data_IF_793807521824
#
_entry.id   IF_793807521824
#
_cell.length_a   1.000
_cell.length_b   1.000
_cell.length_c   1.000
_cell.angle_alpha   90.00
_cell.angle_beta   90.00
_cell.angle_gamma   90.00
#
_symmetry.space_group_name_H-M   'P 1'
#
loop_
_entity.id
_entity.type
_entity.pdbx_description
1 polymer ?
#
# COMPACT_ATOMS: atom_id res chain seq x y z
N UNK A 1 -15.41 11.23 1.10
CA UNK A 1 -15.20 9.37 0.73
C UNK A 1 -14.97 9.47 -0.32
N UNK A 2 -16.19 8.70 -1.01
CA UNK A 2 -16.55 8.66 -2.36
C UNK A 2 -16.10 9.88 -3.35
N UNK A 3 -16.11 10.85 -3.11
CA UNK A 3 -15.75 11.92 -4.37
C UNK A 3 -13.78 12.19 -4.54
N UNK A 4 -13.32 11.61 -3.11
CA UNK A 4 -11.60 11.79 -3.01
C UNK A 4 -11.47 10.42 -3.74
N UNK A 5 -11.83 9.35 -3.59
CA UNK A 5 -11.96 7.93 -3.96
C UNK A 5 -11.64 8.06 -5.38
N UNK A 6 -12.86 8.69 -5.68
CA UNK A 6 -13.11 8.71 -7.95
C UNK A 6 -12.48 9.67 -8.21
N UNK A 7 -11.69 10.40 -7.52
CA UNK A 7 -10.55 11.22 -7.99
C UNK A 7 -9.31 10.20 -8.24
N UNK A 8 -9.55 9.58 -7.09
CA UNK A 8 -7.54 8.65 -6.85
C UNK A 8 -7.84 8.15 -7.93
N UNK A 9 -9.27 7.18 -8.27
CA UNK A 9 -8.98 6.04 -9.35
C UNK A 9 -8.76 6.47 -10.98
N UNK A 10 -9.30 8.20 -11.22
CA UNK A 10 -9.40 7.89 -12.35
C UNK A 10 -7.71 8.89 -12.40
N UNK A 11 -7.31 9.30 -11.49
CA UNK A 11 -6.03 9.65 -11.42
C UNK A 11 -4.79 7.92 -12.37
N UNK A 12 -4.81 7.44 -10.91
CA UNK A 12 -4.82 6.12 -11.03
C UNK A 12 -4.60 5.13 -12.43
N UNK A 13 -5.87 5.32 -13.04
CA UNK A 13 -6.69 5.00 -14.24
C UNK A 13 -5.65 5.24 -15.65
N UNK A 14 -5.36 6.89 -15.23
CA UNK A 14 -4.66 7.32 -16.17
C UNK A 14 -3.27 7.76 -16.46
N UNK A 15 -3.06 7.12 -15.32
CA UNK A 15 -0.83 7.09 -15.10
C UNK A 15 -0.65 5.96 -16.14
N UNK A 16 0.95 6.62 -16.29
CA UNK A 16 1.16 6.17 -17.70
C UNK A 16 2.42 4.97 -17.24
N UNK A 17 2.90 4.94 -16.06
CA UNK A 17 3.74 4.10 -16.00
C UNK A 17 3.77 4.05 -14.06
N UNK A 18 4.93 3.37 -13.36
CA UNK A 18 4.61 2.80 -11.54
C UNK A 18 5.11 4.74 -11.10
N UNK A 19 5.85 5.61 -11.64
CA UNK A 19 5.92 6.64 -11.12
C UNK A 19 4.59 7.44 -11.00
N UNK A 20 4.13 7.81 -12.21
CA UNK A 20 2.74 8.20 -11.68
C UNK A 20 1.83 7.73 -11.27
N UNK A 21 1.70 6.13 -10.85
CA UNK A 21 1.11 5.47 -10.01
C UNK A 21 1.67 6.37 -8.65
N UNK A 22 2.52 6.29 -8.12
CA UNK A 22 3.25 6.78 -7.17
C UNK A 22 3.23 7.97 -6.82
N UNK A 23 3.17 9.06 -7.48
CA UNK A 23 2.21 10.20 -7.68
C UNK A 23 0.93 10.89 -7.28
N UNK A 24 0.01 9.88 -7.79
CA UNK A 24 -0.79 9.59 -7.91
C UNK A 24 -1.64 9.27 -6.54
N UNK A 25 -0.88 8.28 -6.08
CA UNK A 25 -1.13 8.00 -4.73
C UNK A 25 -0.81 9.08 -3.56
N UNK A 26 0.40 9.33 -3.89
CA UNK A 26 1.00 10.36 -3.01
C UNK A 26 -0.05 11.56 -2.41
N UNK A 27 -0.31 11.95 -3.71
CA UNK A 27 -0.77 13.84 -3.62
C UNK A 27 -2.31 13.47 -2.84
N UNK A 28 -3.03 11.81 -3.06
CA UNK A 28 -4.61 12.12 -3.01
C UNK A 28 -4.43 11.57 -1.41
N UNK A 29 -3.34 10.62 -0.60
CA UNK A 29 -3.56 10.17 0.56
C UNK A 29 -2.97 10.93 1.36
N UNK A 30 -1.93 12.07 1.30
CA UNK A 30 -1.85 12.96 2.04
C UNK A 30 -2.53 14.17 1.90
N UNK A 31 -2.75 14.82 0.86
CA UNK A 31 -3.80 16.04 0.54
C UNK A 31 -5.22 16.03 0.84
N UNK A 32 -5.63 14.52 0.26
CA UNK A 32 -7.20 14.50 -0.07
C UNK A 32 -7.65 13.61 1.44
N UNK A 33 -7.02 12.87 2.03
CA UNK A 33 -7.15 11.71 3.11
C UNK A 33 -6.50 12.21 4.26
N UNK A 34 -5.42 12.65 4.07
CA UNK A 34 -4.30 13.31 5.33
C UNK A 34 -3.85 12.15 6.11
N UNK A 35 -3.29 11.48 5.56
CA UNK A 35 -2.69 9.98 5.70
C UNK A 35 -1.18 10.29 6.43
N UNK A 36 -0.63 10.28 7.38
CA UNK A 36 0.42 10.52 8.55
C UNK A 36 1.42 9.78 7.45
N UNK A 37 1.24 8.40 7.27
CA UNK A 37 2.50 7.60 6.84
C UNK A 37 2.03 6.58 5.62
N UNK A 38 2.51 6.47 4.56
CA UNK A 38 2.14 5.94 3.52
C UNK A 38 2.96 4.90 2.63
N UNK A 39 2.74 3.66 2.18
CA UNK A 39 3.97 3.42 1.23
C UNK A 39 2.92 1.96 0.24
N UNK A 40 4.01 1.79 -1.06
CA UNK A 40 3.10 1.17 -2.20
C UNK A 40 4.35 -0.17 -2.45
N UNK A 41 4.36 -1.16 -1.98
CA UNK A 41 5.72 -2.12 -1.72
C UNK A 41 5.10 -2.65 -3.19
N UNK A 42 6.05 -3.53 -3.82
CA UNK A 42 5.88 -4.45 -5.07
C UNK A 42 6.87 -5.12 -4.67
N UNK A 43 5.88 -6.39 -5.26
CA UNK A 43 6.98 -7.70 -4.93
C UNK A 43 7.61 -7.90 -6.38
N UNK A 44 8.61 -7.84 -6.71
CA UNK A 44 9.79 -8.00 -8.13
C UNK A 44 11.75 -8.63 -7.88
N UNK A 45 11.57 -8.99 -8.50
CA UNK A 45 13.04 -9.82 -8.33
C UNK A 45 13.75 -8.26 -8.79
N UNK A 46 13.20 -7.68 -9.72
CA UNK A 46 14.12 -5.99 -10.07
C UNK A 46 14.36 -4.96 -8.60
N UNK A 47 15.40 -4.55 -8.43
CA UNK A 47 15.33 -3.43 -8.04
C UNK A 47 15.21 -2.57 -8.21
N UNK A 48 14.19 -1.62 -7.71
CA UNK A 48 13.82 -0.35 -8.04
C UNK A 48 14.13 0.73 -7.69
N UNK A 49 14.35 1.83 -8.27
CA UNK A 49 14.90 3.81 -7.49
C UNK A 49 13.54 4.29 -7.16
N UNK A 50 14.46 4.69 -5.97
CA UNK A 50 13.29 5.81 -5.52
C UNK A 50 12.56 6.79 -6.36
N UNK A 51 11.02 6.64 -5.91
CA UNK A 51 10.34 6.63 -5.00
C UNK A 51 10.03 5.05 -4.81
N UNK A 52 10.01 4.38 -5.36
CA UNK A 52 9.43 2.74 -5.99
C UNK A 52 10.11 1.89 -4.77
N UNK A 53 9.08 1.07 -4.18
CA UNK A 53 9.77 0.45 -3.30
C UNK A 53 9.74 -0.87 -3.67
N UNK A 54 10.74 -1.63 -3.63
CA UNK A 54 10.70 -2.99 -3.84
C UNK A 54 11.13 -4.17 -2.88
N UNK A 55 10.51 -5.33 -2.80
CA UNK A 55 11.11 -6.64 -2.02
C UNK A 55 11.27 -7.80 -2.95
N UNK A 56 12.44 -7.83 -3.36
CA UNK A 56 12.67 -9.34 -3.84
C UNK A 56 13.26 -10.59 -3.46
N UNK A 57 13.29 -10.12 -1.68
CA UNK A 57 13.81 -11.19 -0.73
C UNK A 57 12.72 -11.84 -0.69
N UNK A 58 12.32 -13.24 -1.15
CA UNK A 58 11.39 -14.36 -1.57
C UNK A 58 10.84 -14.67 -0.21
N UNK A 59 11.46 -14.54 1.47
CA UNK A 59 11.32 -15.08 2.45
C UNK A 59 10.49 -14.12 3.11
N UNK A 60 11.02 -12.86 2.75
CA UNK A 60 10.48 -11.36 3.25
C UNK A 60 9.30 -11.37 2.47
N UNK A 61 8.98 -11.37 1.55
CA UNK A 61 7.38 -11.54 0.50
C UNK A 61 6.51 -12.73 1.57
N UNK A 62 6.96 -13.80 1.50
CA UNK A 62 6.66 -14.66 2.56
C UNK A 62 5.65 -14.64 3.81
N UNK A 63 6.64 -13.52 4.55
CA UNK A 63 6.50 -13.20 5.40
C UNK A 63 5.03 -12.30 5.67
N UNK A 64 5.54 -10.77 5.31
CA UNK A 64 4.49 -10.03 4.46
C UNK A 64 3.07 -11.04 4.50
N UNK A 65 3.09 -12.12 3.42
CA UNK A 65 1.97 -12.60 2.68
C UNK A 65 1.50 -13.39 4.09
N UNK A 66 2.05 -14.16 4.93
CA UNK A 66 1.40 -14.20 6.29
C UNK A 66 0.71 -13.44 7.28
N UNK A 67 1.21 -12.15 7.58
CA UNK A 67 0.83 -11.04 8.05
C UNK A 67 -1.22 -11.06 7.90
N UNK A 68 -1.43 -11.13 6.66
CA UNK A 68 -2.69 -11.01 6.10
C UNK A 68 -3.51 -12.31 6.74
N UNK A 69 -2.93 -13.36 7.13
CA UNK A 69 -3.62 -14.39 7.56
C UNK A 69 -4.91 -15.33 6.68
N UNK A 70 -4.65 -14.94 5.60
CA UNK A 70 -5.81 -15.08 4.25
C UNK A 70 -7.02 -14.07 4.03
N UNK A 71 -6.85 -13.06 4.59
CA UNK A 71 -7.37 -11.58 4.48
C UNK A 71 -7.23 -10.83 3.18
N UNK A 72 -7.86 -10.19 2.57
CA UNK A 72 -7.17 -9.01 1.48
C UNK A 72 -6.46 -7.74 2.24
N UNK A 73 -7.13 -7.39 3.40
CA UNK A 73 -6.91 -6.42 4.01
C UNK A 73 -6.76 -6.78 5.43
N UNK A 74 -6.10 -5.67 6.30
CA UNK A 74 -6.20 -5.74 8.17
C UNK A 74 -5.80 -4.52 8.23
N UNK A 75 -6.59 -3.89 9.83
CA UNK A 75 -6.17 -3.11 10.33
C UNK A 75 -5.79 -3.27 11.81
N UNK A 76 -4.78 -2.51 12.06
CA UNK A 76 -4.39 -2.94 13.88
C UNK A 76 -2.64 -2.38 13.71
N UNK A 77 -2.67 -2.72 15.28
CA UNK A 77 -0.92 -2.52 15.80
C UNK A 77 -0.31 -3.84 15.23
N UNK A 78 1.16 -3.68 15.22
CA UNK A 78 2.17 -4.27 14.55
C UNK A 78 3.38 -3.89 15.70
N UNK A 79 4.08 -4.60 15.23
CA UNK A 79 5.40 -4.57 15.89
C UNK A 79 6.35 -3.24 15.24
N UNK A 80 7.55 -2.75 16.30
CA UNK A 80 8.10 -1.43 14.91
C UNK A 80 8.20 -2.41 13.39
N UNK A 81 8.70 -3.02 13.89
CA UNK A 81 9.97 -4.16 12.76
C UNK A 81 9.07 -4.29 11.59
N UNK A 82 7.72 -4.72 11.74
CA UNK A 82 6.65 -5.05 11.02
C UNK A 82 6.07 -4.03 10.42
N UNK A 83 5.96 -3.04 11.21
CA UNK A 83 5.63 -1.34 10.41
C UNK A 83 6.36 -1.19 9.44
N UNK A 84 7.96 -0.61 9.84
CA UNK A 84 9.20 0.06 8.93
C UNK A 84 9.34 -1.52 8.03
N UNK A 85 9.05 -2.74 7.81
CA UNK A 85 8.85 -3.51 6.58
C UNK A 85 7.84 -2.84 5.94
N UNK A 86 6.52 -2.96 6.38
CA UNK A 86 5.59 -2.54 5.37
C UNK A 86 5.30 -1.06 5.04
N UNK A 87 6.04 -0.44 5.97
CA UNK A 87 6.03 1.36 5.43
C UNK A 87 7.29 1.91 4.29
N UNK A 88 8.19 0.69 4.15
CA UNK A 88 9.50 0.91 3.42
C UNK A 88 10.22 2.00 4.11
N UNK A 89 10.10 1.93 5.87
CA UNK A 89 11.13 2.94 6.04
C UNK A 89 11.49 2.58 7.42
N UNK A 90 13.21 3.64 8.09
CA UNK A 90 13.69 2.87 9.12
C UNK A 90 13.40 4.12 10.13
N UNK A 91 12.97 3.11 11.12
CA UNK A 91 12.17 4.16 12.14
C UNK A 91 10.69 4.64 12.15
N UNK A 92 9.68 4.24 11.47
CA UNK A 92 8.27 4.89 11.67
C UNK A 92 8.16 5.46 12.71
N UNK A 93 7.06 6.62 13.09
CA UNK A 93 6.67 6.93 14.29
C UNK A 93 5.32 6.11 14.29
N UNK A 94 4.95 5.94 13.31
CA UNK A 94 3.56 5.58 12.90
C UNK A 94 3.00 4.29 14.01
N UNK A 95 2.19 4.42 14.77
CA UNK A 95 1.38 3.63 15.85
C UNK A 95 0.27 2.81 15.20
N UNK A 96 -0.49 2.85 14.07
CA UNK A 96 -1.53 2.33 14.27
C UNK A 96 -1.49 2.20 12.18
N UNK A 97 -1.56 0.95 11.43
CA UNK A 97 -1.86 0.37 10.60
C UNK A 97 -3.14 -0.10 9.61
N UNK A 98 -3.55 0.21 8.37
CA UNK A 98 -4.06 -0.51 7.34
C UNK A 98 -3.33 -0.97 6.32
N UNK A 99 -3.36 -1.86 5.99
CA UNK A 99 -3.08 -2.90 5.18
C UNK A 99 -3.44 -3.60 3.59
N UNK A 100 -3.48 -3.39 2.40
CA UNK A 100 -4.20 -4.51 1.96
C UNK A 100 -3.56 -5.19 0.91
N UNK A 101 -3.69 -6.34 0.43
CA UNK A 101 -2.69 -6.93 -0.92
C UNK A 101 -3.49 -6.41 -2.08
N UNK A 102 -2.09 -5.92 -2.75
CA UNK A 102 -2.22 -5.81 -4.52
C UNK A 102 -2.10 -7.54 -4.71
N UNK A 103 -3.17 -7.87 -5.52
CA UNK A 103 -3.08 -8.95 -6.55
C UNK A 103 -3.57 -9.64 -7.90
N UNK A 104 -2.59 -9.90 -8.24
CA UNK A 104 -3.26 -10.15 -9.49
C UNK A 104 -3.21 -11.90 -9.90
N UNK A 105 -3.82 -12.73 -9.61
CA UNK A 105 -3.59 -14.17 -9.71
C UNK A 105 -3.32 -14.53 -8.08
N UNK A 106 -1.91 -14.04 -7.70
CA UNK A 106 -1.39 -14.03 -6.66
C UNK A 106 -0.76 -12.60 -6.04
N UNK A 107 -0.23 -12.87 -4.65
CA UNK A 107 0.21 -11.20 -4.47
C UNK A 107 1.57 -10.74 -4.88
N UNK A 108 1.08 -9.38 -4.99
CA UNK A 108 2.28 -9.04 -6.10
C UNK A 108 2.26 -7.79 -5.39
N UNK A 109 2.45 -7.18 -4.45
CA UNK A 109 2.41 -6.11 -3.97
C UNK A 109 1.23 -6.01 -2.62
N UNK A 110 1.48 -4.66 -1.72
CA UNK A 110 1.20 -4.62 0.03
C UNK A 110 0.71 -2.80 -0.45
N UNK A 111 -0.17 -2.17 -0.69
CA UNK A 111 -0.91 -0.88 -0.28
C UNK A 111 -1.00 -0.45 1.07
N UNK A 112 -0.17 -0.11 2.03
CA UNK A 112 0.01 0.32 3.26
C UNK A 112 -0.43 1.94 3.56
N UNK A 113 -1.09 2.18 4.57
CA UNK A 113 -1.53 3.84 5.05
C UNK A 113 -1.24 3.26 6.43
N UNK A 114 -1.03 4.44 7.33
CA UNK A 114 -0.40 3.94 8.65
C UNK A 114 -0.65 5.91 9.84
N UNK A 115 -0.65 5.51 10.64
CA UNK A 115 -1.14 6.81 11.88
C UNK A 115 -0.22 6.94 13.01
N UNK A 116 0.01 7.94 12.97
CA UNK A 116 0.49 8.01 14.65
C UNK A 116 -0.24 8.03 15.73
N UNK A 117 -0.84 8.02 15.47
CA UNK A 117 -2.18 7.29 16.31
C UNK A 117 -2.68 5.94 16.13
N UNK A 118 -2.37 5.31 17.37
CA UNK A 118 -2.36 4.10 17.93
C UNK A 118 -4.21 3.20 17.95
N UNK A 119 -5.12 4.41 17.81
CA UNK A 119 -6.37 4.38 18.14
C UNK A 119 -7.12 4.75 16.85
N UNK A 120 -6.58 5.39 15.39
CA UNK A 120 -6.95 5.18 14.38
C UNK A 120 -7.50 3.77 13.27
N UNK A 121 -6.24 3.58 12.93
CA UNK A 121 -6.69 1.87 12.35
C UNK A 121 -6.83 0.77 12.98
N UNK A 122 -7.80 0.96 13.87
CA UNK A 122 -8.68 -0.13 14.74
C UNK A 122 -9.32 -1.41 13.62
N UNK A 123 -9.00 -2.73 14.69
CA UNK A 123 -9.48 -3.49 13.56
C UNK A 123 -10.98 -3.51 13.31
N UNK A 124 -11.59 -2.90 14.02
CA UNK A 124 -12.79 -2.43 13.84
C UNK A 124 -13.49 -1.32 12.31
N UNK A 125 -12.60 -0.96 12.16
CA UNK A 125 -12.45 -0.05 10.98
C UNK A 125 -12.21 -0.83 10.01
N UNK A 126 -13.25 -0.43 8.53
CA UNK A 126 -13.80 -0.97 7.61
C UNK A 126 -12.71 -0.39 6.32
N UNK A 127 -12.08 -1.85 5.60
CA UNK A 127 -10.61 -1.56 4.82
C UNK A 127 -11.49 -1.37 3.60
N UNK A 128 -12.39 -1.31 3.18
CA UNK A 128 -13.28 -1.48 1.50
C UNK A 128 -12.42 -0.64 0.92
N UNK A 129 -12.44 0.62 1.18
CA UNK A 129 -11.68 2.39 0.57
C UNK A 129 -10.37 1.45 0.54
N UNK A 130 -9.31 0.95 1.08
CA UNK A 130 -8.31 -0.05 0.95
C UNK A 130 -7.93 -0.83 0.14
N UNK A 131 -8.75 -1.48 0.05
CA UNK A 131 -9.18 -2.50 -0.96
C UNK A 131 -9.77 -2.76 -2.13
N UNK A 132 -10.10 -1.26 -2.32
CA UNK A 132 -10.84 -0.96 -3.54
C UNK A 132 -9.87 -0.78 -4.15
N UNK A 133 -8.55 0.27 -3.95
CA UNK A 133 -7.72 0.75 -4.10
C UNK A 133 -6.46 0.06 -4.58
N UNK A 134 -6.45 -1.16 -3.90
CA UNK A 134 -5.57 -2.34 -3.75
C UNK A 134 -6.00 -3.51 -5.31
N UNK A 135 -7.60 -3.58 -5.32
CA UNK A 135 -8.57 -4.26 -6.41
C UNK A 135 -7.53 -3.21 -7.88
N UNK A 136 -8.02 -2.07 -8.31
CA UNK A 136 -7.41 -1.41 -9.23
C UNK A 136 -6.30 -1.67 -9.76
N UNK A 137 -5.07 -1.13 -8.39
CA UNK A 137 -3.66 -1.53 -8.44
C UNK A 137 -3.16 -2.74 -8.79
N UNK A 138 -4.13 -4.07 -8.79
CA UNK A 138 -3.68 -5.28 -9.41
C UNK A 138 -3.94 -5.00 -10.72
N UNK A 139 -4.74 -4.47 -11.19
CA UNK A 139 -5.34 -4.38 -12.53
C UNK A 139 -4.48 -3.81 -13.79
N UNK A 140 -3.77 -2.76 -12.86
CA UNK A 140 -3.58 -1.66 -14.31
C UNK A 140 -1.47 -1.97 -13.62
N UNK A 141 -0.83 -2.40 -12.68
CA UNK A 141 0.28 -2.53 -12.41
C UNK A 141 0.94 -3.59 -13.63
N UNK A 142 0.57 -4.87 -13.55
CA UNK A 142 0.82 -5.82 -14.41
C UNK A 142 1.28 -5.16 -16.07
N UNK A 143 0.22 -4.12 -16.66
CA UNK A 143 0.32 -3.83 -17.58
C UNK A 143 1.07 -2.44 -18.15
N UNK A 144 1.58 -1.82 -16.65
CA UNK A 144 2.29 -0.46 -16.63
C UNK A 144 3.91 -0.66 -16.59
N UNK A 145 4.50 -0.09 -17.52
CA UNK A 145 5.91 0.08 -17.26
C UNK A 145 6.57 0.26 -16.54
N UNK A 146 7.47 0.63 -15.60
CA UNK A 146 8.25 1.05 -14.57
C UNK A 146 8.78 1.68 -14.76
N UNK A 147 9.03 2.62 -15.86
CA UNK A 147 9.58 3.91 -16.09
C UNK A 147 9.03 4.17 -17.39
#
# INVERSE_FOLDING_TARGET
LFGKTKRLILALINAQNWIDIEAALDDSLRQDFHVDHWSLLYFTDQQLDHPLCSISDKDKQREIHRLFKGHRAFCGQLTDETMDLLLAAEHSSAESIAAAQIRHGQQIGVISVASDDANFYRSSMDTLFLDYIADVLGLILPNLPES
#
